data_IF_935082233068
#
_entry.id   IF_935082233068
#
_cell.length_a   1.000
_cell.length_b   1.000
_cell.length_c   1.000
_cell.angle_alpha   90.00
_cell.angle_beta   90.00
_cell.angle_gamma   90.00
#
_symmetry.space_group_name_H-M   'P 1'
#
loop_
_entity.id
_entity.type
_entity.pdbx_description
1 polymer ?
#
# COMPACT_ATOMS: atom_id res chain seq x y z
N UNK A 1 8.54 26.67 57.79
CA UNK A 1 9.41 27.88 57.64
C UNK A 1 8.57 28.71 56.97
N UNK A 2 8.25 29.72 57.42
CA UNK A 2 7.89 31.40 56.62
C UNK A 2 7.04 31.16 55.29
N UNK A 3 6.15 31.37 55.03
CA UNK A 3 5.16 32.77 55.31
C UNK A 3 5.62 33.55 54.15
N UNK A 4 4.54 33.88 53.29
CA UNK A 4 3.18 34.50 53.12
C UNK A 4 3.29 35.58 51.75
N UNK A 5 2.53 35.61 51.28
CA UNK A 5 1.38 36.88 50.84
C UNK A 5 2.17 38.04 50.60
N UNK A 6 1.75 39.19 49.35
CA UNK A 6 0.43 39.28 48.93
C UNK A 6 0.40 40.56 47.99
N UNK A 7 -0.60 40.49 47.03
CA UNK A 7 -1.24 41.28 46.30
C UNK A 7 -0.90 42.92 45.94
N UNK A 8 -1.18 42.94 44.64
CA UNK A 8 -1.99 44.12 44.23
C UNK A 8 -1.80 45.80 43.78
N UNK A 9 -1.87 46.06 42.66
CA UNK A 9 -2.24 47.56 42.20
C UNK A 9 -1.28 48.34 41.60
N UNK A 10 -2.05 48.18 40.10
CA UNK A 10 -1.31 49.19 39.07
C UNK A 10 -1.35 50.94 40.17
N UNK A 11 -0.69 52.16 39.07
CA UNK A 11 -1.53 52.80 38.12
C UNK A 11 -0.21 53.14 37.21
N UNK A 12 -1.12 53.87 36.37
CA UNK A 12 -0.75 55.46 35.70
C UNK A 12 0.26 55.57 35.00
N UNK A 13 0.12 56.34 32.97
CA UNK A 13 -0.29 57.20 32.21
C UNK A 13 1.73 57.88 31.82
N UNK A 14 1.21 58.42 31.16
CA UNK A 14 2.17 59.52 30.40
C UNK A 14 2.65 59.04 28.76
N UNK A 15 1.38 59.88 27.63
CA UNK A 15 1.83 61.13 27.08
C UNK A 15 3.14 61.21 26.35
N UNK A 16 2.67 61.67 25.07
CA UNK A 16 3.37 62.07 23.70
C UNK A 16 3.07 61.35 22.65
N UNK A 17 2.05 62.48 21.62
CA UNK A 17 1.92 63.17 21.21
C UNK A 17 3.17 63.45 19.67
N UNK A 18 3.24 63.72 18.51
CA UNK A 18 2.48 64.09 17.85
C UNK A 18 3.02 63.69 16.67
N UNK A 19 1.61 64.12 15.53
CA UNK A 19 1.41 64.66 14.36
C UNK A 19 2.48 64.28 12.76
N UNK A 20 2.23 63.89 11.75
CA UNK A 20 1.25 64.79 10.78
C UNK A 20 0.99 63.38 9.57
N UNK A 21 0.43 63.56 8.82
CA UNK A 21 -1.14 64.37 8.24
C UNK A 21 -1.68 63.61 7.12
N UNK A 22 -2.81 63.59 7.30
CA UNK A 22 -3.96 64.61 5.96
C UNK A 22 -3.56 63.75 4.48
N UNK A 23 -4.21 63.46 3.60
CA UNK A 23 -5.75 63.72 3.50
C UNK A 23 -6.28 63.18 1.77
N UNK A 24 -7.52 62.92 2.61
CA UNK A 24 -8.43 61.99 1.92
C UNK A 24 -8.40 62.54 0.16
N UNK A 25 -8.69 61.17 -0.72
CA UNK A 25 -10.33 61.62 -1.71
C UNK A 25 -11.02 60.71 -1.94
N UNK A 26 -12.15 60.97 -1.96
CA UNK A 26 -12.99 59.95 -2.69
C UNK A 26 -13.58 59.67 -4.41
N UNK A 27 -14.15 58.56 -4.58
CA UNK A 27 -14.44 58.28 -5.42
C UNK A 27 -15.50 57.07 -5.65
N UNK A 28 -16.93 57.52 -6.81
CA UNK A 28 -17.99 56.46 -6.02
C UNK A 28 -17.76 55.11 -7.24
N UNK A 29 -18.47 54.31 -6.84
CA UNK A 29 -19.29 53.11 -7.39
C UNK A 29 -18.91 52.60 -8.97
N UNK A 30 -19.24 51.20 -8.82
CA UNK A 30 -19.91 50.43 -9.34
C UNK A 30 -19.67 49.27 -9.70
N UNK A 31 -20.43 47.99 -8.97
CA UNK A 31 -20.55 46.62 -8.98
C UNK A 31 -20.43 46.22 -10.88
N UNK A 32 -19.41 44.76 -11.38
CA UNK A 32 -19.86 44.00 -11.69
C UNK A 32 -18.98 43.11 -12.00
N UNK A 33 -18.43 41.80 -11.50
CA UNK A 33 -18.42 40.37 -11.79
C UNK A 33 -17.19 40.67 -12.80
N UNK A 34 -16.20 39.95 -12.63
CA UNK A 34 -15.07 39.14 -13.67
C UNK A 34 -13.67 38.86 -12.97
N UNK A 35 -14.42 37.57 -12.01
CA UNK A 35 -12.71 37.05 -11.06
C UNK A 35 -11.83 36.28 -12.00
N UNK A 36 -11.22 37.22 -12.67
CA UNK A 36 -9.44 36.76 -12.56
C UNK A 36 -9.24 35.89 -11.39
N UNK A 37 -8.44 34.88 -11.02
CA UNK A 37 -7.70 34.88 -9.96
C UNK A 37 -6.23 35.08 -10.18
N UNK A 38 -5.53 35.69 -9.19
CA UNK A 38 -4.02 36.13 -9.33
C UNK A 38 -3.30 34.65 -9.08
N UNK A 39 -2.61 34.14 -10.00
CA UNK A 39 -1.59 33.66 -10.18
C UNK A 39 -0.99 33.82 -8.89
N UNK A 40 -0.08 33.02 -7.47
CA UNK A 40 0.87 32.83 -6.39
C UNK A 40 2.10 33.10 -7.36
N UNK A 41 2.57 34.11 -6.83
CA UNK A 41 3.77 34.49 -7.27
C UNK A 41 5.09 33.72 -6.19
N UNK A 42 6.23 33.17 -6.89
CA UNK A 42 7.31 32.48 -6.39
C UNK A 42 8.16 33.72 -5.74
N UNK A 43 8.99 32.98 -4.68
CA UNK A 43 9.95 34.05 -4.10
C UNK A 43 11.19 32.92 -4.65
N UNK A 44 11.51 33.03 -5.67
CA UNK A 44 13.59 32.75 -6.27
C UNK A 44 14.04 31.97 -5.41
N UNK A 45 14.51 30.97 -5.72
CA UNK A 45 16.13 30.60 -6.27
C UNK A 45 16.37 29.82 -7.56
N UNK A 46 16.84 30.76 -8.46
CA UNK A 46 17.27 30.25 -9.79
C UNK A 46 18.28 28.97 -9.43
N UNK A 47 18.45 27.69 -9.62
CA UNK A 47 19.24 26.78 -9.86
C UNK A 47 18.89 25.78 -11.45
N UNK A 48 19.24 26.82 -12.97
CA UNK A 48 19.04 26.46 -14.21
C UNK A 48 19.91 24.53 -13.88
N UNK A 49 18.81 23.74 -13.63
CA UNK A 49 18.88 22.42 -13.97
C UNK A 49 17.90 22.52 -15.59
N UNK A 50 18.47 22.16 -16.24
CA UNK A 50 17.74 22.15 -17.99
C UNK A 50 18.01 20.14 -17.70
N UNK A 51 17.24 19.50 -17.25
CA UNK A 51 17.12 18.24 -17.16
C UNK A 51 15.45 17.99 -17.73
N UNK A 52 15.46 17.27 -18.47
CA UNK A 52 13.70 17.47 -19.77
C UNK A 52 12.80 16.40 -18.42
N UNK A 53 12.35 16.84 -18.43
CA UNK A 53 10.67 16.56 -18.33
C UNK A 53 10.33 14.69 -17.54
N UNK A 54 11.32 14.34 -16.57
CA UNK A 54 11.43 12.75 -16.09
C UNK A 54 10.21 13.20 -15.08
N UNK A 55 10.30 14.33 -14.14
CA UNK A 55 9.48 14.01 -13.07
C UNK A 55 7.96 13.78 -13.16
N UNK A 56 7.31 14.15 -14.48
CA UNK A 56 5.87 13.80 -14.70
C UNK A 56 5.37 12.73 -15.03
N UNK A 57 6.28 11.88 -15.17
CA UNK A 57 5.99 9.99 -15.86
C UNK A 57 6.23 9.40 -14.24
N UNK A 58 5.96 9.86 -12.44
CA UNK A 58 6.15 9.21 -11.72
C UNK A 58 5.04 8.56 -11.24
N UNK A 59 4.31 7.02 -11.09
CA UNK A 59 3.60 6.74 -10.33
C UNK A 59 3.78 6.13 -9.29
N UNK A 60 3.23 6.51 -8.00
CA UNK A 60 3.35 5.19 -6.61
C UNK A 60 1.74 4.80 -6.52
N UNK A 61 2.03 3.63 -6.84
CA UNK A 61 1.02 2.46 -6.09
C UNK A 61 1.21 1.86 -5.00
N UNK A 62 1.80 1.81 -3.94
CA UNK A 62 2.07 0.91 -3.19
C UNK A 62 2.79 1.90 -1.77
N UNK A 63 2.31 2.44 -1.07
CA UNK A 63 3.00 2.84 0.43
C UNK A 63 3.01 1.57 1.11
N UNK A 64 3.58 0.49 1.42
CA UNK A 64 3.96 -0.33 2.91
C UNK A 64 4.76 0.38 3.77
N UNK A 65 3.96 1.20 5.11
CA UNK A 65 4.48 1.54 5.95
C UNK A 65 3.67 1.19 7.49
N UNK A 66 4.44 1.40 8.50
CA UNK A 66 3.74 0.42 9.79
C UNK A 66 2.84 1.74 10.04
N UNK A 67 1.78 1.46 11.17
CA UNK A 67 0.72 2.68 11.22
C UNK A 67 1.07 3.83 12.11
N UNK A 68 2.29 3.98 13.02
CA UNK A 68 2.33 5.14 13.17
C UNK A 68 2.76 6.25 11.84
N UNK A 69 3.98 5.42 10.96
CA UNK A 69 4.55 5.72 9.70
C UNK A 69 3.21 6.46 8.63
N UNK A 70 2.25 5.37 8.91
CA UNK A 70 0.91 5.32 7.75
C UNK A 70 0.30 6.66 8.67
N UNK A 71 0.26 7.21 9.65
CA UNK A 71 -0.48 8.28 10.74
C UNK A 71 0.34 9.46 10.05
N UNK A 72 1.64 9.41 9.79
CA UNK A 72 2.65 10.43 9.28
C UNK A 72 2.27 10.35 7.90
N UNK A 73 1.89 9.42 7.39
CA UNK A 73 2.08 9.88 5.87
C UNK A 73 0.39 10.12 4.90
N UNK A 74 -0.64 10.18 6.22
CA UNK A 74 -1.80 10.27 5.77
C UNK A 74 -2.65 11.55 6.82
N UNK A 75 -1.65 12.23 7.49
CA UNK A 75 -1.85 13.56 8.46
C UNK A 75 -2.65 13.26 9.31
N UNK A 76 -3.18 11.63 10.15
CA UNK A 76 -4.09 11.38 10.60
C UNK A 76 -3.65 11.64 12.13
N UNK A 77 -4.32 12.06 13.01
CA UNK A 77 -4.01 12.12 14.20
C UNK A 77 -3.72 10.38 15.52
N UNK A 78 -3.52 9.61 14.52
CA UNK A 78 -3.53 8.72 14.93
C UNK A 78 -4.31 7.77 15.96
N UNK A 79 -4.05 6.95 16.65
CA UNK A 79 -4.93 5.96 17.39
C UNK A 79 -5.79 6.98 17.65
N UNK A 80 -5.66 7.64 18.42
CA UNK A 80 -6.56 8.49 19.63
C UNK A 80 -7.29 9.72 18.87
N UNK A 81 -7.60 9.47 17.35
CA UNK A 81 -8.35 10.03 16.59
C UNK A 81 -9.94 10.43 16.50
N UNK A 82 -10.79 10.76 16.48
CA UNK A 82 -12.08 10.47 16.32
C UNK A 82 -12.62 9.26 15.08
N UNK A 83 -11.44 9.55 14.00
CA UNK A 83 -11.36 8.88 12.58
C UNK A 83 -9.60 8.42 12.80
N UNK A 84 -9.53 7.15 13.21
CA UNK A 84 -8.20 6.87 13.06
C UNK A 84 -7.99 5.80 12.01
N UNK A 85 -8.35 5.75 11.09
CA UNK A 85 -8.27 4.67 10.10
C UNK A 85 -7.61 5.65 9.06
N UNK A 86 -6.13 5.49 8.56
CA UNK A 86 -5.74 6.22 6.95
C UNK A 86 -6.54 5.99 6.04
N UNK A 87 -7.31 5.37 5.14
CA UNK A 87 -7.69 4.81 4.42
C UNK A 87 -9.44 5.83 4.23
N UNK A 88 -10.12 5.58 5.12
CA UNK A 88 -11.32 6.10 5.64
C UNK A 88 -12.03 6.43 6.65
N UNK A 89 -12.77 7.35 6.63
CA UNK A 89 -13.87 8.20 8.26
C UNK A 89 -14.84 6.95 8.63
N UNK A 90 -14.10 5.70 8.80
CA UNK A 90 -14.91 5.49 10.37
C UNK A 90 -14.79 6.12 11.28
N UNK A 91 -15.59 6.18 12.44
CA UNK A 91 -15.68 6.39 13.51
C UNK A 91 -14.86 5.28 14.49
N UNK A 92 -14.35 6.00 15.38
CA UNK A 92 -12.95 5.18 16.39
C UNK A 92 -13.63 4.08 17.33
N UNK A 93 -15.18 4.45 17.71
CA UNK A 93 -16.12 3.41 18.62
C UNK A 93 -16.66 2.27 17.36
N UNK A 94 -16.74 2.65 16.06
CA UNK A 94 -17.07 1.61 15.15
C UNK A 94 -16.49 1.22 14.14
N UNK A 95 -14.56 1.11 14.65
CA UNK A 95 -14.47 0.08 14.27
C UNK A 95 -14.11 -1.34 14.06
N UNK A 96 -14.70 -1.74 15.02
CA UNK A 96 -15.01 -3.61 15.16
C UNK A 96 -16.54 -3.45 14.85
N UNK A 97 -17.18 -3.02 13.84
CA UNK A 97 -18.27 -2.90 13.36
C UNK A 97 -18.52 -3.56 12.29
N UNK A 98 -17.06 -3.37 11.42
CA UNK A 98 -17.03 -3.50 10.08
C UNK A 98 -18.14 -2.66 9.06
N UNK A 99 -18.09 -1.85 9.30
CA UNK A 99 -19.44 -1.19 8.23
C UNK A 99 -18.60 -1.81 6.60
N UNK A 100 -20.35 -2.13 5.94
CA UNK A 100 -20.03 -2.39 4.71
C UNK A 100 -19.51 -0.90 3.72
N UNK A 101 -19.95 0.17 4.11
CA UNK A 101 -19.95 1.50 4.04
C UNK A 101 -19.07 2.51 4.73
N UNK A 102 -17.99 2.94 4.39
CA UNK A 102 -16.87 4.42 5.19
C UNK A 102 -16.84 4.99 3.84
N UNK A 103 -16.91 6.29 4.33
CA UNK A 103 -16.60 7.31 3.24
C UNK A 103 -15.00 7.34 2.72
N UNK A 104 -14.31 6.97 1.88
CA UNK A 104 -12.71 6.94 1.76
C UNK A 104 -12.18 8.28 1.64
N UNK A 105 -10.92 8.39 2.05
CA UNK A 105 -10.06 9.36 2.05
C UNK A 105 -9.37 9.35 1.07
N UNK A 106 -9.17 10.67 0.28
CA UNK A 106 -8.19 11.08 -1.47
C UNK A 106 -7.43 12.08 -1.47
N UNK A 107 -6.74 11.87 -1.84
CA UNK A 107 -5.59 13.11 -1.64
C UNK A 107 -6.90 14.46 -2.43
N UNK A 108 -7.62 14.42 -3.11
CA UNK A 108 -8.85 15.30 -3.47
C UNK A 108 -9.49 16.12 -2.28
N UNK A 109 -9.97 15.04 -1.37
CA UNK A 109 -10.79 15.29 -0.62
C UNK A 109 -10.20 15.71 0.58
N UNK A 110 -9.26 15.30 0.87
CA UNK A 110 -7.91 15.99 1.96
C UNK A 110 -7.26 17.45 1.68
N UNK A 111 -7.34 17.85 0.76
CA UNK A 111 -6.90 18.82 0.11
C UNK A 111 -7.48 19.85 0.11
N UNK A 112 -8.71 19.95 -0.14
CA UNK A 112 -10.23 20.15 -0.10
C UNK A 112 -10.23 20.86 1.16
N UNK A 113 -10.21 19.76 2.53
CA UNK A 113 -10.77 19.93 3.57
C UNK A 113 -9.31 21.28 4.11
N UNK A 114 -8.26 21.13 3.38
CA UNK A 114 -6.53 21.57 4.28
C UNK A 114 -6.94 23.26 3.82
N UNK A 115 -7.47 23.57 2.44
CA UNK A 115 -7.67 24.79 2.13
C UNK A 115 -8.64 25.37 2.81
N UNK A 116 -9.87 24.59 3.49
CA UNK A 116 -11.15 25.13 3.71
C UNK A 116 -10.56 25.49 5.17
N UNK A 117 -9.91 24.79 5.82
CA UNK A 117 -9.13 24.70 7.50
C UNK A 117 -8.35 26.61 6.86
N UNK A 118 -7.42 26.41 6.31
CA UNK A 118 -6.30 27.35 5.66
C UNK A 118 -6.93 28.96 5.54
N UNK A 119 -8.34 28.40 4.87
CA UNK A 119 -9.45 30.21 4.96
C UNK A 119 -10.20 30.08 5.69
N UNK A 120 -9.90 29.78 7.04
CA UNK A 120 -10.20 30.48 8.29
C UNK A 120 -9.97 30.98 8.90
N UNK A 121 -10.66 32.07 9.43
CA UNK A 121 -10.08 33.69 9.92
C UNK A 121 -9.28 33.11 12.43
N UNK A 122 -10.44 31.77 12.24
CA UNK A 122 -9.94 31.61 13.91
C UNK A 122 -9.75 29.84 14.02
N UNK A 123 -9.11 30.47 15.60
CA UNK A 123 -8.41 28.69 15.86
C UNK A 123 -9.30 27.68 16.26
N UNK A 124 -10.37 28.11 16.59
CA UNK A 124 -11.26 27.30 16.97
C UNK A 124 -12.11 26.56 16.03
N UNK A 125 -12.07 27.52 14.65
CA UNK A 125 -12.56 27.23 13.62
C UNK A 125 -12.01 25.71 12.41
N UNK A 126 -10.98 25.82 13.19
CA UNK A 126 -9.88 25.12 12.07
C UNK A 126 -9.58 24.19 13.03
N UNK A 127 -9.05 24.17 14.29
CA UNK A 127 -9.52 22.85 15.09
C UNK A 127 -10.62 21.93 14.98
N UNK A 128 -12.61 22.72 14.76
CA UNK A 128 -13.31 22.06 14.92
C UNK A 128 -13.11 20.98 13.40
N UNK A 129 -12.98 21.66 11.99
CA UNK A 129 -12.97 21.01 11.14
C UNK A 129 -11.58 19.95 11.03
N UNK A 130 -10.71 20.06 11.56
CA UNK A 130 -9.76 19.13 11.76
C UNK A 130 -10.22 17.94 12.73
N UNK A 131 -10.43 18.38 13.44
CA UNK A 131 -11.16 16.89 14.91
C UNK A 131 -12.54 16.25 13.79
N UNK A 132 -13.49 16.94 12.88
CA UNK A 132 -13.91 16.14 12.23
C UNK A 132 -13.49 15.27 11.01
N UNK A 133 -12.71 15.56 11.01
CA UNK A 133 -11.69 15.47 9.66
C UNK A 133 -10.40 13.92 9.98
N UNK A 134 -10.34 13.98 11.52
CA UNK A 134 -9.38 13.75 12.15
C UNK A 134 -7.84 13.84 11.73
N UNK A 135 -7.72 15.24 11.14
CA UNK A 135 -6.65 15.30 10.52
C UNK A 135 -5.34 16.38 10.84
N UNK A 136 -4.03 16.18 11.38
CA UNK A 136 -2.94 17.29 11.23
C UNK A 136 -3.31 18.39 10.16
N UNK A 137 -3.09 19.72 10.63
CA UNK A 137 -2.79 20.77 9.92
C UNK A 137 -1.53 20.89 9.38
N UNK A 138 -1.04 19.85 8.27
CA UNK A 138 0.36 20.06 7.87
C UNK A 138 0.18 20.10 6.24
N UNK A 139 1.61 20.56 5.66
CA UNK A 139 1.29 20.07 4.39
C UNK A 139 2.17 18.86 3.68
N UNK A 140 1.32 17.90 3.54
CA UNK A 140 2.57 16.73 3.16
C UNK A 140 3.12 16.65 1.90
N UNK A 141 4.50 16.11 2.15
CA UNK A 141 5.17 15.86 1.07
C UNK A 141 5.05 15.10 -0.19
N UNK A 142 3.70 13.98 0.14
CA UNK A 142 3.11 13.78 -1.28
C UNK A 142 2.12 14.55 -1.98
N UNK A 143 1.96 15.94 -1.66
CA UNK A 143 1.13 16.73 -2.67
C UNK A 143 1.48 17.18 -3.46
N UNK A 144 3.37 17.00 -3.39
CA UNK A 144 4.07 17.37 -4.84
C UNK A 144 4.26 16.18 -5.72
N UNK A 145 4.41 15.14 -5.48
CA UNK A 145 4.60 13.95 -6.08
C UNK A 145 2.97 13.67 -7.01
N UNK A 146 3.27 13.87 -8.40
CA UNK A 146 2.75 13.85 -9.53
C UNK A 146 1.80 12.19 -9.61
N UNK A 147 0.82 12.47 -9.87
CA UNK A 147 -0.56 10.92 -10.04
C UNK A 147 -0.42 9.69 -9.09
N UNK A 148 -0.69 10.69 -7.41
CA UNK A 148 -0.22 10.42 -6.41
C UNK A 148 -1.36 10.41 -5.71
N UNK A 149 -1.86 9.26 -5.10
CA UNK A 149 -3.15 9.62 -4.29
C UNK A 149 -2.67 9.09 -2.75
N UNK A 150 -2.27 9.24 -2.14
CA UNK A 150 -1.51 8.74 -0.56
C UNK A 150 -2.57 7.97 0.29
N UNK A 151 -3.47 7.95 -0.26
CA UNK A 151 -4.68 7.20 0.63
C UNK A 151 -4.97 5.95 -0.15
N UNK A 152 -5.44 6.22 -1.56
CA UNK A 152 -4.81 4.75 -2.48
C UNK A 152 -3.61 4.21 -2.25
N UNK A 153 -2.74 4.57 -2.38
CA UNK A 153 -1.45 3.82 -1.94
C UNK A 153 -1.22 3.57 -0.71
N UNK A 154 -1.63 3.52 0.35
CA UNK A 154 -1.15 3.31 1.33
C UNK A 154 -1.56 1.64 1.78
N UNK A 155 -1.00 1.02 2.07
CA UNK A 155 -0.90 -0.85 1.69
C UNK A 155 -0.87 -1.18 3.26
N UNK A 156 -0.94 -2.58 3.33
CA UNK A 156 -1.10 -3.37 4.28
C UNK A 156 0.27 -3.78 5.05
N UNK A 157 1.02 -3.11 5.74
CA UNK A 157 2.70 -4.16 5.96
C UNK A 157 2.20 -5.21 6.95
N UNK A 158 2.21 -6.34 5.84
CA UNK A 158 2.16 -7.80 6.29
C UNK A 158 2.92 -7.91 7.45
N UNK A 159 4.22 -7.57 7.81
CA UNK A 159 5.75 -7.30 8.43
C UNK A 159 4.85 -7.11 9.83
N UNK A 160 4.85 -5.81 10.16
CA UNK A 160 4.74 -5.50 11.39
C UNK A 160 3.77 -5.52 11.89
N UNK A 161 1.93 -5.90 10.61
CA UNK A 161 0.80 -6.28 11.46
C UNK A 161 0.44 -7.51 12.00
N UNK A 162 1.04 -8.74 10.66
CA UNK A 162 0.86 -9.43 11.08
C UNK A 162 1.74 -10.73 11.81
N UNK A 163 3.08 -10.30 11.55
CA UNK A 163 3.91 -10.86 12.27
C UNK A 163 4.82 -10.45 13.43
N UNK A 164 4.69 -9.25 13.22
CA UNK A 164 5.55 -8.71 15.05
C UNK A 164 4.86 -8.26 16.04
N UNK A 165 3.09 -7.37 15.06
CA UNK A 165 2.15 -6.85 16.40
C UNK A 165 1.22 -8.37 16.49
N UNK A 166 -0.03 -8.71 15.21
CA UNK A 166 -0.63 -9.73 16.00
C UNK A 166 -0.15 -11.13 16.35
N UNK A 167 0.44 -11.72 15.51
CA UNK A 167 1.33 -12.60 16.14
C UNK A 167 2.32 -12.73 17.57
N UNK A 168 3.25 -12.14 17.18
CA UNK A 168 4.99 -11.48 18.03
C UNK A 168 3.77 -10.76 19.54
N UNK A 169 3.35 -9.57 19.68
CA UNK A 169 3.02 -9.15 20.48
C UNK A 169 1.44 -9.89 21.78
N UNK A 170 0.65 -10.57 20.55
CA UNK A 170 -0.74 -11.10 20.71
C UNK A 170 -0.64 -12.26 21.07
N UNK A 171 -0.99 -13.01 19.51
CA UNK A 171 -1.04 -14.97 20.09
C UNK A 171 0.76 -15.39 20.44
N UNK A 172 1.43 -14.89 20.14
CA UNK A 172 2.90 -15.66 20.93
C UNK A 172 2.94 -16.06 22.28
N UNK A 173 2.47 -14.55 23.22
CA UNK A 173 2.28 -14.55 24.62
C UNK A 173 1.32 -15.34 24.90
N UNK A 174 -0.03 -15.23 24.22
CA UNK A 174 -1.00 -15.93 24.25
C UNK A 174 -0.62 -17.60 24.42
N UNK A 175 -0.38 -18.01 23.58
CA UNK A 175 0.22 -19.58 23.53
C UNK A 175 1.07 -19.63 25.04
N UNK A 176 1.99 -18.90 24.99
CA UNK A 176 2.80 -19.25 25.97
C UNK A 176 2.29 -19.55 27.22
N UNK A 177 1.42 -18.59 27.73
CA UNK A 177 0.11 -18.85 28.92
C UNK A 177 -0.44 -20.41 29.04
N UNK A 178 -0.87 -20.38 27.91
CA UNK A 178 -1.38 -21.69 27.36
C UNK A 178 -1.07 -22.64 27.88
N UNK A 179 0.35 -22.91 26.83
CA UNK A 179 1.17 -23.74 27.44
C UNK A 179 1.48 -23.71 28.88
N UNK A 180 1.96 -23.28 29.39
CA UNK A 180 2.25 -22.99 31.00
C UNK A 180 1.29 -23.47 32.03
N UNK A 181 0.11 -23.48 31.30
CA UNK A 181 -0.98 -24.19 32.41
C UNK A 181 -1.37 -25.18 31.95
N UNK A 182 -0.72 -25.99 30.29
CA UNK A 182 -1.09 -26.98 29.95
C UNK A 182 0.14 -27.99 30.44
N UNK A 183 0.97 -27.45 31.34
CA UNK A 183 2.44 -28.29 31.76
C UNK A 183 3.22 -28.91 30.90
N UNK A 184 4.13 -29.25 31.16
CA UNK A 184 4.98 -29.61 30.58
C UNK A 184 4.82 -30.94 29.22
N UNK A 185 4.33 -31.60 29.41
CA UNK A 185 4.34 -32.71 28.29
C UNK A 185 3.75 -31.78 26.67
N UNK A 186 3.13 -30.63 26.98
CA UNK A 186 2.23 -29.99 25.59
C UNK A 186 3.81 -28.92 25.36
N UNK A 187 4.14 -28.35 26.20
CA UNK A 187 5.53 -27.88 25.79
C UNK A 187 6.32 -28.80 25.45
N UNK A 188 6.70 -30.04 25.84
CA UNK A 188 7.76 -30.43 24.75
C UNK A 188 6.86 -31.69 23.70
N UNK A 189 5.67 -31.48 23.27
CA UNK A 189 5.43 -31.93 22.05
C UNK A 189 4.97 -30.39 21.25
N UNK A 190 5.42 -29.36 21.69
CA UNK A 190 6.20 -27.81 20.96
C UNK A 190 7.39 -28.00 20.64
N UNK A 191 8.52 -28.23 21.54
CA UNK A 191 9.75 -28.65 21.46
C UNK A 191 9.94 -29.52 20.03
N UNK A 192 8.98 -30.38 20.44
CA UNK A 192 9.98 -31.75 19.40
C UNK A 192 9.19 -31.43 17.99
N UNK A 193 8.14 -30.52 17.67
CA UNK A 193 7.73 -30.04 16.59
C UNK A 193 7.66 -28.96 16.00
N UNK A 194 9.13 -28.13 16.26
CA UNK A 194 9.73 -27.06 16.47
C UNK A 194 11.60 -27.95 15.98
N UNK A 195 11.75 -29.13 16.45
CA UNK A 195 12.87 -30.05 15.98
C UNK A 195 12.89 -30.69 15.02
N UNK A 196 11.45 -31.07 14.59
CA UNK A 196 11.36 -31.94 13.66
C UNK A 196 10.95 -31.26 12.21
N UNK A 197 10.96 -29.88 12.33
CA UNK A 197 11.17 -29.21 11.18
C UNK A 197 11.54 -28.99 9.80
N UNK A 198 11.79 -29.49 9.15
CA UNK A 198 12.71 -29.76 7.70
C UNK A 198 13.50 -28.34 7.78
N UNK A 199 15.01 -28.78 7.72
CA UNK A 199 15.75 -27.56 7.23
C UNK A 199 15.39 -27.11 5.84
N UNK A 200 15.19 -25.84 5.79
CA UNK A 200 15.12 -24.70 4.63
C UNK A 200 15.97 -23.87 4.52
N UNK A 201 16.58 -22.96 3.35
CA UNK A 201 17.78 -22.02 3.31
C UNK A 201 16.54 -20.56 3.44
N UNK A 202 16.60 -19.70 4.20
CA UNK A 202 16.57 -18.67 4.53
C UNK A 202 15.26 -18.83 5.77
N UNK A 203 14.88 -19.98 6.16
CA UNK A 203 14.27 -20.19 7.35
C UNK A 203 14.69 -20.40 8.82
N UNK A 204 14.44 -19.46 9.69
CA UNK A 204 15.53 -19.86 10.68
C UNK A 204 15.20 -20.97 11.87
N UNK A 205 15.61 -21.56 11.86
CA UNK A 205 15.63 -22.82 12.98
C UNK A 205 15.67 -22.94 14.38
N UNK A 206 14.75 -22.73 15.23
CA UNK A 206 14.79 -22.55 16.58
C UNK A 206 14.84 -23.44 17.88
N UNK A 207 16.02 -23.92 18.29
CA UNK A 207 16.34 -24.99 19.00
C UNK A 207 15.69 -24.67 21.07
N UNK A 208 15.17 -23.39 20.90
CA UNK A 208 14.53 -22.76 22.35
C UNK A 208 13.68 -21.82 21.55
N UNK A 209 12.50 -22.68 20.61
CA UNK A 209 11.81 -21.77 20.10
C UNK A 209 10.16 -20.79 21.46
N UNK A 210 10.32 -21.64 22.22
CA UNK A 210 9.45 -20.97 23.50
C UNK A 210 10.36 -20.45 24.58
N UNK A 211 11.82 -19.86 24.73
CA UNK A 211 12.03 -19.28 25.32
C UNK A 211 12.34 -17.73 24.44
N UNK A 212 12.00 -17.71 23.43
CA UNK A 212 11.99 -16.22 22.91
C UNK A 212 11.13 -14.92 23.23
N UNK A 213 11.68 -14.15 23.88
CA UNK A 213 10.89 -13.09 24.40
C UNK A 213 11.13 -12.20 23.47
N UNK A 214 11.88 -11.75 22.66
CA UNK A 214 12.56 -10.18 22.36
C UNK A 214 13.00 -10.67 20.97
N UNK A 215 12.51 -10.68 19.53
CA UNK A 215 13.18 -10.70 18.23
C UNK A 215 12.89 -10.15 16.93
N UNK A 216 13.05 -9.96 15.46
CA UNK A 216 13.22 -8.70 14.93
C UNK A 216 11.74 -9.49 14.15
N UNK A 217 11.03 -8.97 12.99
CA UNK A 217 9.93 -9.33 12.67
C UNK A 217 10.07 -10.66 11.74
N UNK A 218 10.79 -10.49 11.05
CA UNK A 218 11.22 -11.70 10.04
C UNK A 218 11.16 -12.99 11.59
N UNK A 219 11.49 -13.10 12.37
CA UNK A 219 11.80 -13.94 13.08
C UNK A 219 10.76 -13.97 13.54
N UNK A 220 9.56 -13.27 13.77
CA UNK A 220 8.22 -13.64 14.37
C UNK A 220 7.60 -14.13 13.51
N UNK A 221 8.02 -13.87 11.48
CA UNK A 221 7.75 -14.32 10.67
C UNK A 221 7.79 -16.30 10.53
N UNK A 222 8.98 -16.42 10.81
CA UNK A 222 9.36 -18.13 10.87
C UNK A 222 8.78 -18.47 11.87
N UNK A 223 8.82 -17.87 13.25
CA UNK A 223 8.24 -18.39 14.06
C UNK A 223 6.96 -19.23 14.19
N UNK A 224 6.13 -17.87 13.54
CA UNK A 224 4.52 -18.36 13.19
C UNK A 224 4.61 -19.30 12.35
N UNK A 225 5.44 -19.11 11.28
CA UNK A 225 5.68 -20.96 10.57
C UNK A 225 5.45 -21.89 11.06
N UNK A 226 6.57 -22.11 12.15
CA UNK A 226 6.82 -23.19 13.07
C UNK A 226 5.84 -23.37 13.59
N UNK A 227 4.94 -22.37 14.66
CA UNK A 227 3.77 -23.22 15.03
C UNK A 227 3.13 -23.82 14.48
N UNK A 228 2.38 -22.93 13.25
CA UNK A 228 1.45 -23.24 12.30
C UNK A 228 1.60 -24.38 11.60
N UNK A 229 3.14 -25.33 11.26
CA UNK A 229 3.14 -26.52 11.03
C UNK A 229 1.86 -27.29 12.10
N UNK A 230 1.56 -27.63 13.27
CA UNK A 230 0.65 -28.15 14.05
C UNK A 230 -1.01 -27.30 14.04
N UNK A 231 -1.07 -26.03 13.35
CA UNK A 231 -2.31 -25.68 12.85
C UNK A 231 -2.69 -26.94 11.36
N UNK A 232 -3.41 -27.92 11.28
CA UNK A 232 -4.12 -27.93 9.89
C UNK A 232 -4.76 -26.63 9.71
N UNK A 233 -4.08 -25.98 8.67
CA UNK A 233 -4.23 -25.30 7.41
C UNK A 233 -5.70 -26.89 7.11
N UNK A 234 -6.82 -26.79 7.01
CA UNK A 234 -7.35 -28.20 6.84
C UNK A 234 -7.08 -28.23 6.03
N UNK A 235 -7.16 -29.52 4.84
CA UNK A 235 -6.50 -29.67 4.01
C UNK A 235 -8.40 -30.29 3.41
N UNK A 236 -8.94 -28.89 2.63
CA UNK A 236 -10.25 -29.42 2.05
C UNK A 236 -10.80 -28.03 2.11
N UNK A 237 -10.37 -26.87 2.88
CA UNK A 237 -10.81 -25.79 2.98
C UNK A 237 -10.69 -24.23 1.68
N UNK A 238 -11.48 -24.70 0.44
CA UNK A 238 -11.39 -24.46 -1.02
C UNK A 238 -10.17 -23.90 -1.74
N UNK A 239 -9.18 -24.43 -1.17
CA UNK A 239 -8.50 -24.07 -2.31
C UNK A 239 -7.53 -25.68 -3.10
N UNK A 240 -8.60 -26.96 -2.46
CA UNK A 240 -8.13 -27.96 -3.64
C UNK A 240 -9.21 -28.74 -4.08
N UNK A 241 -10.32 -28.08 -4.29
CA UNK A 241 -11.22 -28.18 -5.22
C UNK A 241 -11.28 -29.67 -6.15
N UNK A 242 -10.42 -29.31 -6.85
CA UNK A 242 -10.15 -30.44 -7.67
C UNK A 242 -9.50 -31.79 -7.46
N UNK A 243 -8.41 -31.45 -6.65
CA UNK A 243 -8.13 -32.87 -5.78
C UNK A 243 -9.02 -33.90 -4.57
N UNK A 244 -9.43 -32.54 -4.33
CA UNK A 244 -11.00 -33.27 -3.18
C UNK A 244 -11.74 -34.18 -3.97
N UNK A 245 -12.40 -33.70 -5.51
CA UNK A 245 -12.76 -34.74 -6.29
C UNK A 245 -12.26 -35.73 -7.06
N UNK A 246 -10.98 -35.46 -7.43
CA UNK A 246 -10.42 -36.66 -7.76
C UNK A 246 -10.27 -37.55 -6.37
N UNK A 247 -9.62 -37.39 -5.20
CA UNK A 247 -9.90 -38.30 -4.19
C UNK A 247 -10.93 -38.86 -3.83
N UNK A 248 -12.40 -37.90 -4.36
CA UNK A 248 -13.58 -38.76 -3.84
C UNK A 248 -14.53 -39.17 -5.03
N UNK A 249 -14.13 -38.65 -6.32
CA UNK A 249 -14.85 -40.06 -7.40
C UNK A 249 -13.51 -40.63 -8.27
N UNK A 250 -12.29 -40.66 -7.58
CA UNK A 250 -11.47 -41.08 -9.04
C UNK A 250 -10.70 -41.94 -7.99
N UNK A 251 -10.98 -42.24 -6.95
CA UNK A 251 -9.83 -43.17 -6.27
C UNK A 251 -10.69 -44.04 -5.36
N UNK A 252 -10.07 -45.31 -4.95
CA UNK A 252 -10.69 -46.33 -4.32
C UNK A 252 -10.42 -45.90 -2.77
N UNK A 253 -9.92 -45.22 -2.38
CA UNK A 253 -9.79 -44.58 -0.87
C UNK A 253 -8.42 -45.07 0.33
N UNK A 254 -7.93 -45.99 -0.89
CA UNK A 254 -6.51 -46.96 -0.44
C UNK A 254 -5.65 -46.61 -1.36
N UNK A 255 -4.34 -46.50 -1.00
CA UNK A 255 -2.99 -46.11 -1.79
C UNK A 255 -2.89 -45.16 -2.71
N UNK A 256 -3.88 -44.27 -2.11
CA UNK A 256 -4.25 -43.19 -3.27
C UNK A 256 -3.04 -42.02 -4.25
N UNK A 257 -2.23 -42.04 -3.34
CA UNK A 257 -1.10 -41.54 -4.07
C UNK A 257 -0.87 -41.35 -5.53
N UNK A 258 -0.85 -42.97 -5.69
CA UNK A 258 -0.49 -43.42 -7.31
C UNK A 258 -1.38 -43.08 -7.92
N UNK A 259 -2.43 -42.78 -7.17
CA UNK A 259 -4.25 -43.04 -8.25
C UNK A 259 -4.39 -41.82 -8.34
N UNK A 260 -4.21 -40.91 -7.67
CA UNK A 260 -4.06 -39.39 -7.83
C UNK A 260 -3.09 -38.72 -8.72
N UNK A 261 -1.84 -39.32 -8.75
CA UNK A 261 -0.97 -38.62 -9.83
C UNK A 261 -1.43 -39.55 -11.37
N UNK A 262 -1.66 -40.95 -11.40
CA UNK A 262 -2.18 -41.35 -12.59
C UNK A 262 -3.07 -40.35 -13.20
N UNK A 263 -4.10 -40.20 -12.37
CA UNK A 263 -5.32 -38.99 -12.83
C UNK A 263 -4.91 -37.91 -13.00
N UNK A 264 -3.64 -37.43 -12.67
CA UNK A 264 -3.16 -35.65 -12.56
C UNK A 264 -2.50 -35.98 -13.73
N UNK A 265 -1.92 -37.36 -13.98
CA UNK A 265 -0.90 -37.21 -15.82
C UNK A 265 -1.55 -37.36 -17.13
N UNK A 266 -3.09 -38.01 -16.18
CA UNK A 266 -3.87 -37.92 -17.40
C UNK A 266 -4.77 -36.42 -18.21
N UNK A 267 -5.07 -35.79 -16.87
CA UNK A 267 -5.27 -34.14 -17.54
C UNK A 267 -4.06 -33.60 -17.92
N UNK A 268 -3.50 -33.49 -17.66
CA UNK A 268 -2.66 -32.95 -18.17
C UNK A 268 -2.19 -32.99 -19.41
N UNK A 269 -2.16 -34.29 -19.97
CA UNK A 269 -1.82 -34.51 -21.33
C UNK A 269 -3.28 -34.28 -22.10
N UNK A 270 -4.13 -34.50 -21.22
CA UNK A 270 -5.66 -33.95 -22.08
C UNK A 270 -5.18 -32.21 -22.32
N UNK A 271 -4.93 -31.85 -21.30
CA UNK A 271 -4.86 -30.55 -21.26
C UNK A 271 -3.43 -29.88 -22.41
N UNK A 272 -2.77 -30.84 -22.81
CA UNK A 272 -1.56 -30.53 -23.53
C UNK A 272 -1.90 -30.95 -24.95
N UNK A 273 -3.08 -31.69 -25.19
CA UNK A 273 -3.63 -31.52 -26.25
C UNK A 273 -4.22 -30.97 -26.97
N UNK A 274 -5.16 -30.27 -25.83
CA UNK A 274 -6.19 -29.03 -26.24
C UNK A 274 -5.23 -27.77 -26.51
N UNK A 275 -4.31 -27.84 -25.70
CA UNK A 275 -3.07 -26.64 -26.42
C UNK A 275 -2.58 -27.09 -27.42
N UNK A 276 -2.26 -27.97 -28.15
CA UNK A 276 -1.89 -27.85 -29.10
C UNK A 276 -3.27 -27.97 -30.33
N UNK A 277 -4.36 -28.50 -30.86
CA UNK A 277 -4.93 -27.97 -31.08
C UNK A 277 -5.68 -26.21 -31.33
N UNK A 278 -5.42 -25.93 -30.34
CA UNK A 278 -5.50 -24.08 -29.85
C UNK A 278 -4.31 -23.82 -30.73
N UNK A 279 -3.34 -23.91 -30.46
CA UNK A 279 -2.26 -23.27 -31.46
C UNK A 279 -2.37 -23.78 -32.35
N UNK A 280 -2.77 -24.88 -33.45
CA UNK A 280 -2.68 -25.07 -34.42
C UNK A 280 -3.88 -24.49 -35.49
N UNK A 281 -5.13 -23.96 -34.29
CA UNK A 281 -6.20 -22.65 -35.39
C UNK A 281 -5.93 -21.76 -35.12
N UNK A 282 -4.96 -21.27 -34.34
CA UNK A 282 -4.19 -20.09 -33.88
C UNK A 282 -3.38 -19.74 -35.17
N UNK A 283 -2.49 -20.83 -35.04
CA UNK A 283 -1.41 -20.70 -35.92
C UNK A 283 -1.98 -20.65 -37.44
N UNK A 284 -3.10 -21.31 -37.88
CA UNK A 284 -3.54 -21.54 -39.01
C UNK A 284 -4.35 -19.96 -39.43
N UNK A 285 -4.94 -19.45 -37.80
CA UNK A 285 -4.89 -18.11 -38.31
C UNK A 285 -4.47 -16.67 -38.42
N UNK A 286 -3.09 -16.97 -37.80
CA UNK A 286 -1.86 -16.05 -37.95
C UNK A 286 -1.47 -15.76 -38.88
N UNK A 287 -1.00 -17.35 -39.47
CA UNK A 287 -0.66 -17.68 -41.07
C UNK A 287 -1.15 -16.41 -42.25
N UNK A 288 -2.40 -16.32 -41.69
CA UNK A 288 -2.96 -15.38 -43.19
C UNK A 288 -2.54 -14.03 -42.60
N UNK A 289 -2.19 -13.76 -41.69
CA UNK A 289 -2.06 -12.31 -41.15
C UNK A 289 -0.70 -11.79 -40.89
N UNK A 290 0.12 -12.46 -40.78
CA UNK A 290 1.90 -12.17 -40.45
C UNK A 290 2.94 -12.21 -41.81
N UNK A 291 2.23 -11.36 -42.83
CA UNK A 291 3.28 -11.33 -44.07
C UNK A 291 4.02 -9.76 -43.59
N UNK A 292 4.08 -9.32 -42.28
CA UNK A 292 4.46 -7.67 -42.50
C UNK A 292 4.84 -7.31 -41.19
N UNK A 293 6.55 -7.60 -41.08
CA UNK A 293 7.55 -6.73 -40.16
C UNK A 293 7.47 -6.47 -39.20
N UNK A 294 8.51 -6.52 -38.27
CA UNK A 294 9.02 -6.89 -37.24
C UNK A 294 10.50 -5.83 -36.82
N UNK A 295 10.22 -5.26 -35.65
CA UNK A 295 11.45 -5.14 -34.72
C UNK A 295 11.48 -3.62 -34.52
N UNK A 296 12.25 -3.05 -33.47
CA UNK A 296 12.82 -3.61 -32.16
C UNK A 296 13.51 -2.57 -31.52
N UNK A 297 13.43 -2.33 -29.83
CA UNK A 297 13.76 -1.16 -29.04
C UNK A 297 15.33 -1.06 -28.80
N UNK A 298 15.62 -0.10 -27.81
CA UNK A 298 16.85 -0.33 -27.10
C UNK A 298 16.28 1.22 -26.26
N UNK A 299 17.54 0.40 -24.94
CA UNK A 299 17.01 1.09 -23.31
C UNK A 299 18.36 1.23 -22.75
N UNK A 300 17.96 2.05 -21.54
CA UNK A 300 19.10 2.81 -20.52
C UNK A 300 19.02 2.59 -19.17
N UNK A 301 19.82 2.92 -18.56
CA UNK A 301 20.25 2.96 -16.88
C UNK A 301 19.99 3.24 -15.83
N UNK A 302 19.72 3.01 -14.66
CA UNK A 302 19.10 3.59 -13.03
C UNK A 302 19.72 3.58 -12.30
N UNK A 303 19.96 4.75 -11.42
CA UNK A 303 20.76 5.63 -10.30
C UNK A 303 19.74 5.01 -8.71
N UNK A 304 20.76 4.92 -8.10
CA UNK A 304 20.49 4.74 -6.43
C UNK A 304 20.43 6.00 -5.63
N UNK A 305 19.98 6.54 -4.89
CA UNK A 305 20.11 7.30 -3.10
C UNK A 305 19.81 6.82 -1.98
N UNK A 306 20.65 7.29 -0.77
CA UNK A 306 20.51 7.19 0.64
C UNK A 306 19.13 6.31 1.01
N UNK A 307 19.56 5.11 1.05
CA UNK A 307 18.21 3.82 1.31
C UNK A 307 16.90 3.84 1.13
N UNK A 308 16.63 4.73 0.22
CA UNK A 308 15.36 4.94 -0.86
C UNK A 308 16.09 4.48 -2.32
N UNK A 309 15.61 3.19 -2.57
CA UNK A 309 15.87 2.13 -3.62
C UNK A 309 15.13 3.03 -4.15
N UNK A 310 15.40 3.75 -5.62
CA UNK A 310 14.36 4.48 -7.00
C UNK A 310 14.84 3.57 -7.79
N UNK A 311 13.93 2.39 -7.93
CA UNK A 311 14.52 1.09 -8.75
C UNK A 311 14.14 0.06 -8.80
N UNK A 312 13.92 -1.12 -10.21
CA UNK A 312 14.41 -2.24 -10.04
C UNK A 312 15.61 -2.81 -9.83
N UNK A 313 15.71 -3.95 -9.13
CA UNK A 313 17.08 -4.48 -8.95
C UNK A 313 17.94 -5.10 -10.69
N UNK A 314 16.62 -4.80 -11.31
CA UNK A 314 16.85 -5.44 -12.89
C UNK A 314 17.18 -4.04 -13.78
N UNK A 315 18.41 -3.95 -13.95
CA UNK A 315 19.01 -2.43 -14.47
C UNK A 315 18.93 -2.70 -15.94
N UNK A 316 18.43 -4.10 -16.92
CA UNK A 316 18.52 -3.62 -18.54
C UNK A 316 16.58 -3.71 -18.01
N UNK A 317 15.79 -3.10 -18.98
CA UNK A 317 14.42 -2.50 -18.85
C UNK A 317 14.11 -4.06 -19.70
N UNK A 318 12.93 -4.58 -19.10
CA UNK A 318 12.47 -5.89 -19.62
C UNK A 318 11.74 -5.78 -20.12
N UNK A 319 11.20 -6.14 -21.18
CA UNK A 319 9.88 -5.93 -22.48
C UNK A 319 8.97 -6.79 -21.36
N UNK A 320 7.16 -5.68 -21.34
CA UNK A 320 6.38 -6.99 -20.71
C UNK A 320 6.24 -8.34 -20.85
N UNK A 321 6.72 -8.96 -22.11
CA UNK A 321 7.22 -10.08 -23.24
C UNK A 321 7.79 -10.98 -22.04
N UNK A 322 8.90 -10.49 -21.85
CA UNK A 322 9.68 -11.05 -21.16
C UNK A 322 9.78 -11.12 -19.68
N UNK A 323 9.25 -10.37 -18.93
CA UNK A 323 8.62 -10.74 -17.74
C UNK A 323 7.33 -11.89 -17.24
N UNK A 324 6.40 -12.10 -18.64
CA UNK A 324 5.70 -13.46 -19.00
C UNK A 324 6.43 -14.46 -18.56
N UNK A 325 7.45 -14.13 -20.05
CA UNK A 325 8.33 -15.24 -19.92
C UNK A 325 9.19 -15.93 -18.97
N UNK A 326 9.99 -14.96 -18.12
CA UNK A 326 10.75 -15.30 -17.11
C UNK A 326 9.54 -16.24 -15.65
N UNK A 327 8.32 -15.60 -16.33
CA UNK A 327 7.91 -15.89 -14.94
C UNK A 327 6.98 -16.98 -15.41
N UNK A 328 7.22 -17.94 -16.26
CA UNK A 328 6.23 -18.95 -16.96
C UNK A 328 5.69 -20.34 -15.70
N UNK A 329 6.09 -20.56 -14.70
CA UNK A 329 6.27 -21.01 -13.86
C UNK A 329 5.46 -20.47 -12.90
N UNK A 330 4.96 -18.87 -12.77
CA UNK A 330 4.09 -18.24 -11.93
C UNK A 330 3.16 -17.57 -12.53
N UNK A 331 2.06 -18.27 -12.37
CA UNK A 331 0.76 -17.84 -12.56
C UNK A 331 0.23 -16.59 -12.58
N UNK A 332 0.79 -15.47 -11.56
CA UNK A 332 0.65 -13.99 -11.31
C UNK A 332 0.92 -13.51 -12.40
N UNK A 333 1.99 -14.15 -13.11
CA UNK A 333 2.51 -12.96 -14.29
C UNK A 333 1.95 -13.88 -15.86
N UNK A 334 0.59 -14.63 -16.11
CA UNK A 334 0.14 -14.84 -16.84
C UNK A 334 -0.76 -13.35 -17.17
N UNK A 335 -0.55 -13.16 -18.57
CA UNK A 335 -0.96 -12.01 -18.96
C UNK A 335 -0.91 -10.88 -18.24
N UNK A 336 0.41 -10.53 -17.91
CA UNK A 336 0.55 -9.33 -16.61
C UNK A 336 0.34 -8.12 -17.48
N UNK A 337 1.17 -7.83 -19.19
CA UNK A 337 0.94 -7.18 -19.73
C UNK A 337 -0.80 -6.57 -19.50
N UNK A 338 -1.58 -7.44 -19.79
CA UNK A 338 -3.07 -6.79 -20.08
C UNK A 338 -3.58 -6.86 -18.57
N UNK A 339 -2.96 -7.36 -17.40
CA UNK A 339 -3.51 -6.88 -16.29
C UNK A 339 -2.93 -5.11 -15.75
N UNK A 340 -1.49 -5.03 -16.17
CA UNK A 340 -1.43 -3.87 -15.50
C UNK A 340 -2.00 -2.76 -16.53
N UNK A 341 -2.13 -3.14 -18.02
CA UNK A 341 -3.53 -1.78 -18.16
C UNK A 341 -4.28 -2.43 -17.40
N UNK A 342 -5.28 -2.99 -17.37
CA UNK A 342 -6.41 -2.66 -16.72
C UNK A 342 -6.20 -2.10 -15.26
N UNK A 343 -4.94 -2.40 -14.62
CA UNK A 343 -4.61 -1.09 -13.44
C UNK A 343 -4.36 -0.57 -13.86
N UNK A 344 -3.66 0.21 -14.55
CA UNK A 344 -3.49 1.63 -15.14
C UNK A 344 -4.65 2.34 -15.38
N UNK A 345 -5.30 2.19 -16.46
CA UNK A 345 -6.68 2.67 -16.50
C UNK A 345 -7.28 2.58 -15.32
N UNK A 346 -7.31 1.64 -14.70
CA UNK A 346 -8.68 2.08 -13.96
C UNK A 346 -7.99 2.78 -12.60
N UNK A 347 -6.82 2.89 -12.52
CA UNK A 347 -5.76 3.95 -11.29
C UNK A 347 -6.22 4.87 -11.67
N UNK A 348 -5.78 5.41 -13.14
CA UNK A 348 -6.16 6.91 -13.93
C UNK A 348 -7.67 7.19 -13.82
N UNK A 349 -8.42 6.10 -13.89
CA UNK A 349 -9.96 6.85 -14.14
C UNK A 349 -10.24 6.80 -12.07
N UNK A 350 -10.05 6.29 -11.44
CA UNK A 350 -10.58 6.67 -9.95
C UNK A 350 -9.55 7.97 -9.52
N UNK A 351 -8.46 8.32 -10.17
CA UNK A 351 -7.77 9.56 -9.64
C UNK A 351 -8.16 10.72 -10.47
N UNK A 352 -9.46 10.38 -11.17
CA UNK A 352 -9.96 11.21 -12.27
C UNK A 352 -9.10 12.53 -12.91
N UNK A 353 -7.97 11.94 -13.49
CA UNK A 353 -6.69 12.42 -14.00
C UNK A 353 -7.17 11.64 -15.68
N UNK A 354 -7.60 12.51 -16.33
CA UNK A 354 -7.28 12.32 -18.02
C UNK A 354 -5.62 11.35 -18.44
N UNK A 355 -5.68 10.38 -18.44
CA UNK A 355 -4.56 9.76 -19.47
C UNK A 355 -4.01 10.80 -20.34
N UNK A 356 -2.91 11.20 -20.47
CA UNK A 356 -2.22 11.99 -21.29
C UNK A 356 -3.31 11.86 -23.08
N UNK A 357 -3.60 12.86 -23.36
CA UNK A 357 -4.46 12.98 -24.52
C UNK A 357 -5.82 12.47 -24.43
N UNK A 358 -6.21 11.85 -23.49
CA UNK A 358 -7.65 11.28 -23.35
C UNK A 358 -8.45 10.07 -23.65
N UNK A 359 -7.46 9.51 -24.17
CA UNK A 359 -7.24 8.29 -24.39
C UNK A 359 -7.16 6.30 -23.54
N UNK A 360 -7.23 5.42 -23.30
CA UNK A 360 -7.03 4.60 -22.46
C UNK A 360 -5.16 4.55 -23.21
N UNK A 361 -4.44 3.66 -21.69
CA UNK A 361 -2.97 3.68 -21.71
C UNK A 361 -3.19 2.41 -22.48
N UNK A 362 -2.38 1.84 -23.19
CA UNK A 362 -2.40 0.83 -24.26
C UNK A 362 -0.77 -0.01 -24.54
N UNK A 363 -0.29 -0.22 -23.01
CA UNK A 363 1.10 -0.91 -23.19
C UNK A 363 0.61 -2.15 -24.10
N UNK A 364 2.49 -2.28 -25.00
CA UNK A 364 2.42 -3.46 -25.79
C UNK A 364 3.48 -4.31 -25.15
N UNK A 365 3.16 -5.56 -25.11
CA UNK A 365 3.87 -6.42 -25.36
C UNK A 365 5.53 -6.26 -25.56
N UNK A 366 6.27 -5.34 -26.02
CA UNK A 366 7.33 -5.07 -26.55
C UNK A 366 7.43 -4.01 -25.81
N UNK A 367 6.80 -3.03 -25.45
CA UNK A 367 7.31 -2.02 -24.14
C UNK A 367 8.05 -2.53 -22.93
N UNK A 368 9.13 -1.65 -23.09
CA UNK A 368 10.28 -1.90 -21.86
C UNK A 368 9.74 -0.78 -20.83
N UNK A 369 9.89 -1.77 -19.45
CA UNK A 369 9.68 -1.27 -18.69
C UNK A 369 11.50 -1.92 -16.97
#
# INVERSE_FOLDING_TARGET
MSLASSSCEAPAVGEGSMVSGAQLSAGVYNDDIGETWPMYTDPVHTTNMNTPDSLDSNIILILSADYEEQAVMALIHGIKSNFPCPICLIPHDRISDFPAQCELRTSKNILKVLWEVHSQDTTEKKEQILIEQGLHDVDSAFTVVMNMDVYHALSWDCLHTNFAGMFGDHLWPELLRILDRARRPAMARVKKNFSEMPRWHMLNHFDKALSISYTNGQKLEDLSKGVTRNFNTKPNEKMHGPLKEKYQKLTNFKNVAQQILVVDHLEAVSELIHCKISDYDAYTETNVMQNSADGDTNDVEQEDFFHVRLGSCIKQPSSLEAIEQRSVIDKVFTQFCMKLNELLNRYFEVMQKPCLGGKHIQLQANHEV
#
